data_IF_996624374810
#
_entry.id   IF_996624374810
#
_cell.length_a   1.000
_cell.length_b   1.000
_cell.length_c   1.000
_cell.angle_alpha   90.00
_cell.angle_beta   90.00
_cell.angle_gamma   90.00
#
_symmetry.space_group_name_H-M   'P 1'
#
loop_
_entity.id
_entity.type
_entity.pdbx_description
1 polymer ?
#
# COMPACT_ATOMS: atom_id res chain seq x y z
N UNK A 1 -20.47 15.00 0.47
CA UNK A 1 -20.22 13.54 0.09
C UNK A 1 -19.57 13.39 -1.53
N UNK A 2 -18.87 12.61 -1.31
CA UNK A 2 -18.74 11.76 -2.48
C UNK A 2 -19.71 10.26 -2.93
N UNK A 3 -20.84 11.08 -3.31
CA UNK A 3 -21.58 9.99 -3.63
C UNK A 3 -20.69 9.38 -4.56
N UNK A 4 -21.17 7.90 -5.60
CA UNK A 4 -21.04 7.00 -6.63
C UNK A 4 -20.67 8.12 -8.33
N UNK A 5 -21.65 8.49 -8.09
CA UNK A 5 -21.84 9.97 -8.80
C UNK A 5 -20.62 10.73 -9.09
N UNK A 6 -19.96 11.32 -8.02
CA UNK A 6 -18.87 12.20 -7.82
C UNK A 6 -17.58 11.94 -8.37
N UNK A 7 -17.42 10.74 -8.12
CA UNK A 7 -16.78 10.06 -8.90
C UNK A 7 -16.52 9.60 -10.19
N UNK A 8 -17.75 9.32 -10.67
CA UNK A 8 -18.09 9.13 -11.93
C UNK A 8 -17.80 10.27 -12.57
N UNK A 9 -18.55 11.57 -12.60
CA UNK A 9 -18.44 12.76 -12.95
C UNK A 9 -17.20 13.46 -12.94
N UNK A 10 -16.32 12.90 -12.29
CA UNK A 10 -14.79 13.57 -12.35
C UNK A 10 -14.02 12.75 -13.89
N UNK A 11 -14.03 11.63 -13.56
CA UNK A 11 -13.52 10.60 -14.57
C UNK A 11 -13.96 10.99 -15.49
N UNK A 12 -15.27 11.41 -15.80
CA UNK A 12 -16.07 11.80 -16.82
C UNK A 12 -15.90 13.02 -17.52
N UNK A 13 -15.62 14.40 -16.83
CA UNK A 13 -14.97 15.24 -17.17
C UNK A 13 -13.68 15.23 -17.50
N UNK A 14 -12.73 14.65 -16.93
CA UNK A 14 -11.44 14.60 -17.36
C UNK A 14 -10.72 13.89 -18.55
N UNK A 15 -11.95 13.02 -18.91
CA UNK A 15 -11.84 11.70 -19.63
C UNK A 15 -10.85 12.02 -20.72
N UNK A 16 -10.33 13.53 -21.24
CA UNK A 16 -9.93 13.27 -22.57
C UNK A 16 -8.47 14.44 -22.34
N UNK A 17 -8.29 14.56 -21.18
CA UNK A 17 -6.95 14.85 -20.67
C UNK A 17 -6.13 13.90 -20.48
N UNK A 18 -4.95 14.45 -20.20
CA UNK A 18 -3.61 13.38 -19.60
C UNK A 18 -4.06 13.44 -18.03
N UNK A 19 -4.06 11.83 -18.34
CA UNK A 19 -4.96 11.25 -16.54
C UNK A 19 -3.60 10.94 -15.97
N UNK A 20 -3.29 11.28 -14.58
CA UNK A 20 -2.37 11.73 -13.77
C UNK A 20 -1.46 10.26 -13.64
N UNK A 21 -0.60 10.09 -12.96
CA UNK A 21 -0.03 9.05 -12.59
C UNK A 21 0.63 9.00 -11.20
N UNK A 22 0.63 7.56 -10.80
CA UNK A 22 0.99 7.06 -10.33
C UNK A 22 2.49 6.67 -10.04
N UNK A 23 3.25 7.02 -9.20
CA UNK A 23 5.04 6.88 -8.99
C UNK A 23 5.13 5.85 -8.44
N UNK A 24 5.09 4.47 -9.21
CA UNK A 24 5.26 3.16 -8.55
C UNK A 24 6.71 2.86 -8.37
N UNK A 25 7.18 2.29 -7.50
CA UNK A 25 8.89 2.25 -7.18
C UNK A 25 8.83 1.05 -6.75
N UNK A 26 9.42 -0.37 -7.67
CA UNK A 26 9.42 -1.57 -6.95
C UNK A 26 10.89 -1.67 -6.35
N UNK A 27 10.49 -2.65 -5.22
CA UNK A 27 11.77 -3.23 -4.78
C UNK A 27 12.75 -4.09 -5.31
N UNK A 28 13.13 -4.10 -6.78
CA UNK A 28 13.40 -5.38 -7.80
C UNK A 28 13.96 -6.48 -6.91
N UNK A 29 15.29 -6.40 -5.87
CA UNK A 29 15.61 -7.16 -4.88
C UNK A 29 14.96 -7.83 -3.86
N UNK A 30 14.18 -7.29 -3.33
CA UNK A 30 12.67 -8.04 -2.68
C UNK A 30 12.26 -9.06 -3.17
N UNK A 31 11.42 -8.24 -4.55
CA UNK A 31 10.91 -9.02 -5.51
C UNK A 31 11.39 -10.28 -5.50
N UNK A 32 12.71 -10.16 -5.63
CA UNK A 32 13.77 -11.68 -6.40
C UNK A 32 13.90 -12.32 -5.63
N UNK A 33 13.47 -12.34 -4.17
CA UNK A 33 14.27 -13.11 -2.76
C UNK A 33 13.15 -14.41 -2.71
N UNK A 34 12.85 -15.42 -3.54
CA UNK A 34 12.45 -16.34 -2.95
C UNK A 34 12.22 -17.05 -2.01
N UNK A 35 13.68 -17.13 -1.37
CA UNK A 35 13.63 -17.66 0.07
C UNK A 35 13.28 -16.81 1.34
N UNK A 36 13.48 -15.65 1.14
CA UNK A 36 12.74 -14.65 1.99
C UNK A 36 11.24 -13.98 2.07
N UNK A 37 10.95 -15.02 0.79
CA UNK A 37 9.08 -14.80 0.66
C UNK A 37 8.77 -16.08 1.02
N UNK A 38 9.04 -17.25 0.88
CA UNK A 38 9.44 -18.46 2.21
C UNK A 38 9.00 -18.20 3.50
N UNK A 39 10.02 -17.55 3.90
CA UNK A 39 10.06 -17.01 5.39
C UNK A 39 8.85 -16.27 6.31
N UNK A 40 8.80 -15.41 4.95
CA UNK A 40 7.58 -14.28 5.16
C UNK A 40 5.96 -14.81 5.00
N UNK A 41 5.78 -15.79 4.35
CA UNK A 41 4.61 -16.89 4.11
C UNK A 41 4.23 -17.56 5.45
N UNK A 42 5.71 -18.25 6.25
CA UNK A 42 5.68 -19.16 6.89
C UNK A 42 5.27 -18.02 8.27
N UNK A 43 6.09 -17.09 8.47
CA UNK A 43 5.81 -16.48 9.57
C UNK A 43 4.13 -15.55 9.71
N UNK A 44 3.58 -15.44 8.25
CA UNK A 44 2.53 -14.87 8.07
C UNK A 44 1.54 -16.00 8.47
N UNK A 45 1.72 -17.02 8.53
CA UNK A 45 0.45 -18.29 8.53
C UNK A 45 0.83 -19.11 10.00
N UNK A 46 1.86 -18.41 10.25
CA UNK A 46 1.89 -18.60 11.79
C UNK A 46 1.41 -17.84 12.56
N UNK A 47 1.53 -16.75 12.08
CA UNK A 47 1.28 -15.17 13.60
C UNK A 47 -0.01 -14.52 13.17
N UNK A 48 -0.52 -14.49 11.82
CA UNK A 48 -1.56 -14.24 11.12
C UNK A 48 -3.09 -14.48 11.11
N UNK A 49 -3.94 -14.16 11.28
CA UNK A 49 -5.41 -14.70 10.55
C UNK A 49 -5.48 -14.95 9.07
N UNK A 50 -6.22 -15.69 8.21
CA UNK A 50 -6.54 -15.21 6.83
C UNK A 50 -6.70 -13.77 6.56
N UNK A 51 -6.28 -13.71 5.32
CA UNK A 51 -6.32 -12.01 4.98
C UNK A 51 -7.56 -11.62 4.39
N UNK A 52 -8.52 -10.98 4.99
CA UNK A 52 -9.94 -10.67 4.83
C UNK A 52 -10.07 -9.33 3.83
N UNK A 53 -10.73 -9.21 2.81
CA UNK A 53 -11.17 -7.95 1.13
C UNK A 53 -12.26 -7.59 1.72
N UNK A 54 -11.90 -6.47 1.95
CA UNK A 54 -13.66 -5.42 1.79
C UNK A 54 -13.40 -4.64 1.30
N UNK A 55 -14.42 -3.74 0.68
CA UNK A 55 -14.70 -2.18 -0.16
C UNK A 55 -14.08 -1.52 1.15
N UNK A 56 -13.02 -0.13 0.58
CA UNK A 56 -12.85 0.89 1.59
C UNK A 56 -13.93 2.04 1.72
N UNK A 57 -15.09 1.63 2.24
CA UNK A 57 -16.02 2.68 2.04
C UNK A 57 -16.15 3.11 3.72
N UNK A 58 -16.39 4.54 3.74
CA UNK A 58 -16.80 4.98 5.22
C UNK A 58 -17.72 4.21 6.09
N UNK A 59 -18.63 3.38 5.65
CA UNK A 59 -19.04 2.56 6.36
C UNK A 59 -18.42 0.79 7.37
N UNK A 60 -17.60 0.58 6.62
CA UNK A 60 -16.48 -0.49 6.73
C UNK A 60 -16.24 -0.40 8.40
N UNK A 61 -15.77 0.95 9.06
CA UNK A 61 -15.25 0.82 10.08
C UNK A 61 -15.97 0.08 11.17
N UNK A 62 -17.11 0.19 11.31
CA UNK A 62 -18.14 -0.65 11.73
C UNK A 62 -18.12 -2.32 12.01
N UNK A 63 -17.87 -2.55 10.68
CA UNK A 63 -17.84 -4.15 10.33
C UNK A 63 -16.46 -4.41 11.09
N UNK A 64 -15.54 -4.24 11.14
CA UNK A 64 -14.12 -4.70 11.02
C UNK A 64 -13.56 -4.93 12.54
N UNK A 65 -12.94 -6.05 13.21
CA UNK A 65 -12.50 -6.40 13.88
C UNK A 65 -12.11 -5.52 14.99
N UNK A 66 -11.92 -5.51 16.62
CA UNK A 66 -11.67 -5.23 17.33
C UNK A 66 -10.42 -5.54 18.15
N UNK A 67 -9.58 -5.58 17.08
CA UNK A 67 -8.16 -6.61 17.44
C UNK A 67 -6.87 -6.19 17.04
N UNK A 68 -5.99 -6.00 17.00
CA UNK A 68 -4.81 -5.81 16.72
C UNK A 68 -4.08 -6.62 15.41
N UNK A 69 -3.40 -5.73 14.29
CA UNK A 69 -2.91 -6.34 13.82
C UNK A 69 -2.60 -5.89 12.21
N UNK A 70 -2.57 -6.25 11.03
CA UNK A 70 -1.85 -5.98 9.92
C UNK A 70 -3.25 -5.28 8.54
N UNK A 71 -2.77 -4.06 8.33
CA UNK A 71 -3.80 -3.74 6.92
C UNK A 71 -2.96 -3.08 5.75
N UNK A 72 -4.04 -3.27 4.82
CA UNK A 72 -3.42 -2.31 2.86
C UNK A 72 -4.64 -1.57 2.41
N UNK A 73 -4.23 -0.73 2.28
CA UNK A 73 -5.33 -0.01 1.14
C UNK A 73 -4.60 -0.26 -0.47
N UNK A 74 -5.28 -1.07 -1.41
CA UNK A 74 -5.68 -1.74 -2.19
C UNK A 74 -6.17 -1.01 -3.32
N UNK A 75 -5.23 -0.98 -4.79
CA UNK A 75 -6.00 0.01 -5.66
C UNK A 75 -6.53 -1.63 -6.50
N UNK A 76 -7.47 -1.06 -6.82
CA UNK A 76 -8.44 -2.53 -8.04
C UNK A 76 -9.06 -1.87 -8.95
N UNK A 77 -8.33 -1.91 -10.12
CA UNK A 77 -9.44 -1.52 -11.31
C UNK A 77 -10.29 -2.58 -11.56
N UNK A 78 -11.21 -2.10 -12.02
CA UNK A 78 -12.43 -3.20 -12.70
C UNK A 78 -12.34 -3.73 -13.84
N UNK A 79 -11.58 -3.93 -14.56
CA UNK A 79 -10.95 -4.30 -15.84
C UNK A 79 -9.99 -5.97 -15.18
N UNK A 80 -10.93 -6.96 -15.96
CA UNK A 80 -10.36 -8.51 -15.42
C UNK A 80 -10.05 -8.92 -16.63
N UNK A 81 -8.89 -9.90 -16.94
CA UNK A 81 -7.78 -10.47 -18.21
C UNK A 81 -8.60 -11.75 -17.72
N UNK A 82 -9.15 -12.20 -19.22
CA UNK A 82 -9.24 -14.08 -19.16
C UNK A 82 -8.50 -14.67 -19.23
N UNK A 83 -8.01 -15.73 -18.86
CA UNK A 83 -6.77 -16.43 -18.57
C UNK A 83 -6.59 -17.82 -19.61
N UNK A 84 -6.08 -18.36 -20.28
CA UNK A 84 -6.41 -19.09 -20.85
C UNK A 84 -6.63 -21.20 -20.50
N UNK A 85 -6.95 -20.83 -19.19
CA UNK A 85 -6.88 -22.22 -18.20
C UNK A 85 -8.22 -21.02 -17.35
N UNK A 86 -9.11 -20.38 -17.98
CA UNK A 86 -10.52 -20.35 -17.97
C UNK A 86 -10.72 -19.32 -16.81
N UNK A 87 -9.68 -19.17 -15.97
CA UNK A 87 -9.52 -18.31 -14.68
C UNK A 87 -9.45 -16.91 -15.42
N UNK A 88 -10.01 -16.09 -14.33
CA UNK A 88 -9.49 -14.32 -13.99
C UNK A 88 -8.89 -13.89 -13.66
N UNK A 89 -7.91 -13.03 -14.00
CA UNK A 89 -7.11 -12.08 -13.45
C UNK A 89 -7.12 -10.72 -13.20
N UNK A 90 -6.93 -10.23 -12.36
CA UNK A 90 -7.08 -8.76 -12.00
C UNK A 90 -5.50 -8.13 -11.34
N UNK A 91 -5.66 -6.38 -11.48
CA UNK A 91 -4.97 -5.79 -11.14
C UNK A 91 -4.55 -5.60 -10.03
N UNK A 92 -3.92 -5.60 -8.82
CA UNK A 92 -4.00 -4.88 -7.54
C UNK A 92 -2.75 -4.15 -7.09
N UNK A 93 -3.10 -3.42 -6.96
CA UNK A 93 -1.67 -2.20 -6.14
C UNK A 93 -1.42 -1.66 -4.92
N UNK A 94 -0.86 -2.58 -4.43
CA UNK A 94 -0.87 -2.27 -2.84
C UNK A 94 -0.33 -0.38 -2.81
N UNK A 95 -1.51 0.23 -2.15
CA UNK A 95 -0.85 1.81 -2.21
C UNK A 95 -0.29 2.14 -0.82
N UNK A 96 -0.78 1.39 0.62
CA UNK A 96 -0.14 1.67 1.51
C UNK A 96 -0.29 0.52 2.39
N UNK A 97 0.83 0.09 3.11
CA UNK A 97 0.57 -1.21 4.17
C UNK A 97 0.95 -0.18 5.79
N UNK A 98 -0.02 -0.84 6.82
CA UNK A 98 0.52 -0.32 8.00
C UNK A 98 -0.50 -1.51 9.15
N UNK A 99 -0.32 -0.83 10.29
CA UNK A 99 -0.07 -1.89 11.81
C UNK A 99 -1.22 -1.24 12.41
N UNK A 100 -1.72 -1.93 13.36
CA UNK A 100 -3.09 -1.60 14.04
C UNK A 100 -2.31 -2.38 15.21
N UNK A 101 -2.14 -1.62 16.82
CA UNK A 101 -1.88 -2.26 17.87
C UNK A 101 -0.86 -3.15 18.51
N UNK A 102 -0.04 -3.08 17.57
CA UNK A 102 1.55 -3.56 18.01
C UNK A 102 2.15 -2.83 19.38
N UNK A 103 3.41 -3.81 19.75
CA UNK A 103 3.54 -3.45 20.74
C UNK A 103 3.99 -1.94 21.73
N UNK A 104 3.04 -1.78 22.76
CA UNK A 104 3.02 -0.43 23.33
C UNK A 104 1.68 0.56 23.07
N UNK A 105 1.34 -0.39 22.17
CA UNK A 105 -0.36 0.58 21.58
C UNK A 105 -1.30 -0.13 21.87
N UNK A 106 -1.59 -0.52 23.39
CA UNK A 106 -3.29 -1.13 23.70
C UNK A 106 -4.32 -0.23 23.54
N UNK A 107 -5.57 -0.40 23.66
CA UNK A 107 -6.34 0.23 22.22
C UNK A 107 -6.43 0.48 20.96
N UNK A 108 -5.35 0.29 20.47
CA UNK A 108 -5.44 0.59 18.71
C UNK A 108 -5.47 -0.33 18.22
N UNK A 109 -6.65 -0.70 17.44
CA UNK A 109 -7.00 -1.97 16.39
C UNK A 109 -7.20 -1.14 15.58
N UNK A 110 -7.72 -2.57 14.62
CA UNK A 110 -8.14 -2.18 12.89
C UNK A 110 -8.88 -1.73 13.10
N UNK A 111 -10.46 -1.78 13.96
CA UNK A 111 -11.38 -1.02 13.69
C UNK A 111 -11.17 0.53 14.17
N UNK A 112 -10.08 0.56 15.06
CA UNK A 112 -10.07 2.08 15.30
C UNK A 112 -9.19 2.68 14.90
N UNK A 113 -8.11 2.33 14.22
CA UNK A 113 -6.84 2.77 13.05
C UNK A 113 -8.04 2.88 11.71
N UNK A 114 -8.67 2.14 10.82
CA UNK A 114 -9.36 2.39 10.04
C UNK A 114 -10.65 4.06 10.27
N UNK A 115 -11.17 3.89 11.49
CA UNK A 115 -11.45 5.36 11.61
C UNK A 115 -10.72 6.51 11.51
N UNK A 116 -9.76 6.50 11.43
CA UNK A 116 -8.55 7.26 11.09
C UNK A 116 -8.57 7.88 9.98
N UNK A 117 -8.89 6.70 9.00
CA UNK A 117 -8.53 7.01 7.54
C UNK A 117 -9.89 7.56 6.95
N UNK A 118 -10.81 7.67 7.81
CA UNK A 118 -11.93 7.93 7.02
C UNK A 118 -12.20 9.47 6.85
N UNK A 119 -11.32 10.49 6.82
CA UNK A 119 -10.97 11.73 6.49
C UNK A 119 -10.55 11.87 4.80
N UNK A 120 -9.50 10.50 4.81
CA UNK A 120 -8.52 10.59 3.68
C UNK A 120 -9.43 9.84 2.71
N UNK A 121 -10.74 8.95 3.11
CA UNK A 121 -11.64 8.21 2.06
C UNK A 121 -12.30 9.34 1.57
N UNK A 122 -12.59 10.13 2.13
CA UNK A 122 -13.96 11.17 1.45
C UNK A 122 -13.05 12.35 0.69
N UNK A 123 -11.53 11.96 0.51
CA UNK A 123 -10.89 12.84 -0.48
C UNK A 123 -12.06 13.14 -2.18
N UNK A 124 -11.59 14.40 -2.19
CA UNK A 124 -12.13 14.87 -3.70
C UNK A 124 -11.68 13.94 -4.46
N UNK A 125 -12.58 13.49 -5.71
CA UNK A 125 -12.04 12.76 -6.63
C UNK A 125 -10.94 13.52 -7.52
N UNK A 126 -11.68 14.89 -7.64
CA UNK A 126 -10.98 16.17 -8.76
C UNK A 126 -9.91 16.36 -8.63
N UNK A 127 -9.24 15.94 -7.17
CA UNK A 127 -7.78 16.51 -6.93
C UNK A 127 -6.79 14.99 -7.52
N UNK A 128 -7.16 13.99 -7.73
CA UNK A 128 -6.59 13.16 -8.80
C UNK A 128 -5.95 13.97 -9.65
N UNK A 129 -6.41 15.00 -10.55
CA UNK A 129 -5.86 15.62 -11.61
C UNK A 129 -5.44 16.75 -11.26
N UNK A 130 -4.87 16.90 -10.57
CA UNK A 130 -3.56 18.00 -9.78
C UNK A 130 -2.17 17.51 -10.51
N UNK A 131 -1.57 19.13 -11.22
CA UNK A 131 -0.35 18.48 -11.61
C UNK A 131 0.39 18.07 -10.87
N UNK A 132 0.61 18.66 -9.55
CA UNK A 132 1.46 18.12 -8.57
C UNK A 132 0.74 17.72 -7.23
N UNK A 133 1.40 16.14 -7.21
CA UNK A 133 0.58 15.71 -5.93
C UNK A 133 1.31 16.63 -4.68
N UNK A 134 0.21 16.13 -3.57
CA UNK A 134 0.81 16.37 -2.05
C UNK A 134 2.20 15.44 -1.75
N UNK A 135 3.30 16.03 -1.48
CA UNK A 135 4.26 15.81 -0.76
C UNK A 135 4.59 15.60 0.51
N UNK A 136 3.46 15.77 1.35
CA UNK A 136 3.22 14.98 3.05
C UNK A 136 2.56 14.14 2.86
N UNK A 137 2.78 13.39 3.68
CA UNK A 137 2.16 11.82 3.72
C UNK A 137 0.97 11.91 4.21
N UNK A 138 0.44 13.24 4.86
CA UNK A 138 -1.03 13.18 5.33
C UNK A 138 -1.68 13.65 3.68
N UNK A 139 -1.39 14.49 2.94
CA UNK A 139 -1.75 14.90 1.45
C UNK A 139 -1.75 13.84 0.77
N UNK A 140 -0.86 12.51 0.56
CA UNK A 140 -0.53 11.67 -0.53
C UNK A 140 -1.43 10.91 0.28
N UNK A 141 -2.05 10.75 1.15
CA UNK A 141 -3.26 9.39 1.71
C UNK A 141 -4.37 10.19 1.31
N UNK A 142 -4.83 11.32 1.34
CA UNK A 142 -5.71 12.30 1.15
C UNK A 142 -6.20 12.18 -0.35
N UNK A 143 -4.76 12.09 -1.17
CA UNK A 143 -4.99 12.12 -2.49
C UNK A 143 -5.43 10.91 -3.41
N UNK A 144 -4.18 9.79 -2.71
CA UNK A 144 -4.37 8.37 -3.44
C UNK A 144 -5.54 7.85 -3.11
N UNK A 145 -5.76 7.90 -1.49
CA UNK A 145 -6.77 7.07 -1.20
C UNK A 145 -8.71 7.57 -1.42
N UNK A 146 -8.66 8.10 -2.62
CA UNK A 146 -9.53 8.86 -3.25
C UNK A 146 -9.57 7.89 -4.28
N UNK A 147 -8.58 7.14 -5.21
CA UNK A 147 -8.92 6.34 -5.75
C UNK A 147 -10.14 5.32 -5.61
N UNK A 148 -10.64 5.27 -6.68
CA UNK A 148 -11.86 3.59 -6.46
C UNK A 148 -11.82 2.69 -7.51
N UNK A 149 -11.85 1.78 -7.86
CA UNK A 149 -12.15 0.80 -6.41
C UNK A 149 -11.25 0.75 -5.50
N UNK A 150 -11.37 0.96 -4.50
CA UNK A 150 -10.48 1.01 -3.49
C UNK A 150 -10.70 0.02 -1.96
N UNK A 151 -9.60 -1.17 -1.81
CA UNK A 151 -10.21 -2.42 -1.19
C UNK A 151 -9.19 -1.70 0.74
N UNK A 152 -9.84 -2.79 1.65
CA UNK A 152 -8.86 -2.56 2.65
C UNK A 152 -8.88 -4.21 3.20
N UNK A 153 -7.42 -4.59 2.79
CA UNK A 153 -7.19 -5.82 2.80
C UNK A 153 -6.52 -5.84 4.08
N UNK A 154 -6.65 -6.94 5.12
CA UNK A 154 -6.53 -6.77 6.84
C UNK A 154 -6.69 -8.52 7.57
N UNK A 155 -5.70 -8.75 8.28
CA UNK A 155 -5.29 -9.96 9.15
C UNK A 155 -5.08 -9.45 10.39
N UNK A 156 -5.18 -10.19 11.75
CA UNK A 156 -5.48 -10.01 13.20
C UNK A 156 -4.02 -10.81 12.97
N UNK A 157 -3.76 -10.51 14.41
CA UNK A 157 -2.55 -10.74 14.73
C UNK A 157 -2.42 -10.84 16.03
N UNK A 158 -2.38 -11.99 16.75
CA UNK A 158 -2.66 -12.08 18.57
C UNK A 158 -1.50 -12.01 18.65
N UNK A 159 -0.36 -11.91 18.66
CA UNK A 159 1.56 -11.86 18.95
C UNK A 159 1.63 -9.91 18.61
N UNK A 160 1.18 -9.53 19.42
CA UNK A 160 1.85 -8.08 19.04
C UNK A 160 3.07 -7.46 18.46
N UNK A 161 3.98 -8.74 19.44
CA UNK A 161 5.53 -8.22 19.20
C UNK A 161 6.19 -8.54 17.67
N UNK A 162 4.89 -9.64 17.00
CA UNK A 162 5.41 -9.52 15.49
C UNK A 162 5.15 -8.59 14.89
N UNK A 163 4.10 -8.14 14.67
CA UNK A 163 3.28 -7.21 13.80
C UNK A 163 4.17 -6.22 13.68
N UNK A 164 4.86 -5.15 14.04
CA UNK A 164 6.03 -4.42 13.63
C UNK A 164 7.06 -5.17 12.40
N UNK A 165 7.54 -6.63 13.28
CA UNK A 165 8.63 -6.68 11.73
C UNK A 165 7.52 -7.32 10.46
N UNK A 166 6.58 -8.14 10.72
CA UNK A 166 5.55 -8.65 9.40
C UNK A 166 5.35 -7.01 8.59
N UNK A 167 4.86 -6.19 9.37
CA UNK A 167 4.47 -4.97 8.75
C UNK A 167 5.81 -4.62 7.94
N UNK A 168 7.08 -4.66 8.58
CA UNK A 168 8.46 -3.75 8.02
C UNK A 168 9.10 -4.76 6.97
N UNK A 169 8.72 -6.23 6.58
CA UNK A 169 9.15 -6.68 5.86
C UNK A 169 7.82 -7.09 4.36
N UNK A 170 6.76 -6.76 4.65
CA UNK A 170 5.33 -6.05 3.75
C UNK A 170 5.88 -5.11 3.29
N UNK A 171 5.98 -3.99 3.77
CA UNK A 171 6.93 -2.39 3.45
C UNK A 171 8.00 -2.80 2.09
N UNK A 172 9.04 -3.78 2.92
CA UNK A 172 10.16 -3.87 2.30
C UNK A 172 9.84 -4.57 0.58
N UNK A 173 8.97 -5.21 0.69
CA UNK A 173 8.58 -6.07 -0.43
C UNK A 173 7.87 -5.47 -1.71
N UNK A 174 6.66 -5.12 -0.88
CA UNK A 174 5.54 -4.31 -2.27
C UNK A 174 6.25 -2.72 -2.24
N UNK A 175 7.22 -1.93 -1.73
CA UNK A 175 7.48 -0.89 -1.60
C UNK A 175 6.29 0.44 -1.61
N UNK A 176 4.81 0.07 -1.44
CA UNK A 176 4.14 0.77 -1.65
C UNK A 176 4.33 2.37 -1.63
N UNK A 177 3.53 3.38 -2.61
CA UNK A 177 3.89 4.40 -2.71
C UNK A 177 3.82 5.21 -1.44
N UNK A 178 2.41 5.51 -0.81
CA UNK A 178 2.08 5.87 0.21
C UNK A 178 2.87 5.93 1.76
N UNK A 179 3.25 4.36 2.00
CA UNK A 179 4.27 4.05 2.85
C UNK A 179 5.48 5.23 2.82
N UNK A 180 6.08 6.10 3.92
CA UNK A 180 7.35 6.94 3.98
C UNK A 180 8.53 5.72 3.35
N UNK A 181 9.23 6.16 2.89
CA UNK A 181 10.48 5.72 2.19
C UNK A 181 11.63 6.52 3.06
N UNK A 182 11.73 6.17 4.52
CA UNK A 182 13.09 6.31 5.58
C UNK A 182 13.89 5.16 4.96
N UNK A 183 14.27 4.74 3.73
CA UNK A 183 15.57 3.58 2.97
C UNK A 183 16.55 4.95 2.78
N UNK A 184 17.46 4.75 4.01
CA UNK A 184 19.05 5.50 3.68
C UNK A 184 18.62 5.43 2.38
N UNK A 185 19.06 6.82 1.70
CA UNK A 185 19.51 7.10 0.31
C UNK A 185 21.06 6.51 0.25
N UNK A 186 21.19 5.33 -0.80
CA UNK A 186 22.40 5.00 -0.74
C UNK A 186 23.15 6.15 -1.32
N UNK A 187 24.08 6.97 -0.47
CA UNK A 187 24.82 7.95 -1.18
C UNK A 187 26.20 6.61 -1.04
N UNK A 188 26.31 6.48 -2.29
CA UNK A 188 27.74 5.75 -2.19
C UNK A 188 28.59 6.77 -2.16
N UNK A 189 29.16 6.85 -1.47
CA UNK A 189 30.85 7.38 -1.67
C UNK A 189 31.72 6.76 -1.79
N UNK A 190 31.62 6.79 -3.29
CA UNK A 190 32.81 6.78 -4.39
C UNK A 190 34.11 7.81 -3.03
N UNK A 191 34.43 7.54 -2.35
CA UNK A 191 36.14 7.00 -1.14
C UNK A 191 36.63 6.35 -2.60
N UNK A 192 37.61 6.89 -3.38
CA UNK A 192 38.29 6.58 -4.37
C UNK A 192 37.99 5.90 -5.61
N UNK A 193 37.47 6.30 -6.71
CA UNK A 193 37.24 5.70 -8.07
C UNK A 193 38.66 4.90 -7.69
N UNK A 194 38.85 3.75 -8.00
CA UNK A 194 39.82 2.61 -8.16
C UNK A 194 40.37 2.99 -9.62
N UNK A 195 41.85 3.97 -9.57
CA UNK A 195 42.19 3.83 -11.22
C UNK A 195 42.44 2.53 -11.71
N UNK A 196 42.34 2.27 -13.08
CA UNK A 196 42.59 1.08 -13.51
C UNK A 196 44.10 0.88 -13.32
N UNK A 197 45.03 -0.44 -12.95
CA UNK A 197 46.19 -0.32 -13.31
C UNK A 197 46.48 -0.47 -14.61
N UNK A 198 47.25 0.49 -15.55
CA UNK A 198 47.97 0.40 -16.18
C UNK A 198 48.94 -0.14 -16.26
N UNK A 199 48.73 -1.64 -17.41
CA UNK A 199 49.44 -2.73 -17.88
C UNK A 199 50.69 -1.73 -17.88
N UNK A 200 52.06 -1.66 -17.57
CA UNK A 200 53.32 -1.66 -18.03
C UNK A 200 53.80 -2.27 -19.23
N UNK A 201 53.75 -1.86 -20.15
CA UNK A 201 54.26 -2.49 -21.60
C UNK A 201 55.97 -3.27 -21.23
#
# INVERSE_FOLDING_TARGET
MATPDTHERSVIRHRTEAGPSLDIRLGIAPMLDVPAHRVLQDDLEEHASLWEQALAVESLGSALPDEAGLYMFVWRPSIRLAMANDSWSSFHQVLYIGQAGGSGQRGNTLRNRYKDYKKHLRGNPENLWTEEPPTTRAGRLTHYLALRPLEFWFATVEDRAKIKNLEARLINLYNPPLNNQNRPKLRGRLSSIPQPALRDN
#
